data_IF_848740902476
#
_entry.id   IF_848740902476
#
_cell.length_a   1.000
_cell.length_b   1.000
_cell.length_c   1.000
_cell.angle_alpha   90.00
_cell.angle_beta   90.00
_cell.angle_gamma   90.00
#
_symmetry.space_group_name_H-M   'P 1'
#
loop_
_entity.id
_entity.type
_entity.pdbx_description
1 polymer ?
#
# COMPACT_ATOMS: atom_id res chain seq x y z
N UNK A 1 15.66 7.17 -25.82
CA UNK A 1 14.74 6.21 -26.14
C UNK A 1 14.20 6.70 -27.43
N UNK A 2 13.78 6.57 -28.51
CA UNK A 2 12.61 6.97 -29.46
C UNK A 2 11.29 6.79 -29.12
N UNK A 3 10.36 7.65 -29.03
CA UNK A 3 8.94 7.03 -28.55
C UNK A 3 8.26 6.15 -29.50
N UNK A 4 6.97 5.77 -28.59
CA UNK A 4 6.40 4.60 -29.36
C UNK A 4 5.48 5.31 -30.54
N UNK A 5 4.95 6.04 -31.34
CA UNK A 5 4.23 7.06 -31.84
C UNK A 5 2.81 6.37 -32.31
N UNK A 6 2.99 5.33 -33.23
CA UNK A 6 1.95 4.36 -33.46
C UNK A 6 0.85 3.82 -32.32
N UNK A 7 1.12 3.82 -30.93
CA UNK A 7 0.39 2.96 -29.88
C UNK A 7 -0.18 4.49 -28.67
N UNK A 8 -1.39 4.14 -28.77
CA UNK A 8 -1.85 4.89 -27.34
C UNK A 8 -2.62 4.21 -26.01
N UNK A 9 -1.60 5.10 -24.76
CA UNK A 9 -2.21 4.07 -23.79
C UNK A 9 -3.08 5.16 -22.71
N UNK A 10 -4.17 4.49 -22.46
CA UNK A 10 -4.43 5.11 -21.57
C UNK A 10 -4.77 4.56 -19.86
N UNK A 11 -3.88 5.16 -18.83
CA UNK A 11 -3.95 4.58 -17.46
C UNK A 11 -5.59 4.93 -16.52
N UNK A 12 -5.77 3.97 -16.08
CA UNK A 12 -7.22 4.23 -15.56
C UNK A 12 -6.93 4.10 -14.21
N UNK A 13 -7.48 4.68 -13.09
CA UNK A 13 -7.28 4.89 -11.85
C UNK A 13 -8.69 5.87 -11.00
N UNK A 14 -9.63 5.60 -10.68
CA UNK A 14 -10.92 6.64 -10.02
C UNK A 14 -9.96 7.30 -9.00
N UNK A 15 -9.28 6.96 -7.93
CA UNK A 15 -8.60 7.79 -7.26
C UNK A 15 -6.94 7.45 -7.27
N UNK A 16 -6.65 8.37 -8.68
CA UNK A 16 -5.09 8.82 -8.72
C UNK A 16 -4.23 8.91 -7.35
N UNK A 17 -2.70 8.70 -7.17
CA UNK A 17 -2.07 8.92 -6.15
C UNK A 17 -0.76 8.92 -6.41
N UNK A 18 0.24 9.28 -6.29
CA UNK A 18 1.66 8.70 -6.63
C UNK A 18 2.22 7.92 -7.31
N UNK A 19 1.55 6.73 -7.46
CA UNK A 19 1.50 5.21 -8.26
C UNK A 19 1.25 5.16 -9.45
N UNK A 20 -0.22 5.86 -9.60
CA UNK A 20 -0.33 5.99 -10.54
C UNK A 20 -0.21 7.61 -11.54
N UNK A 21 0.23 8.31 -10.94
CA UNK A 21 1.11 9.31 -11.75
C UNK A 21 2.35 8.81 -11.89
N UNK A 22 2.94 7.91 -11.10
CA UNK A 22 4.05 7.11 -11.70
C UNK A 22 4.42 6.72 -13.24
N UNK A 23 3.24 5.57 -13.06
CA UNK A 23 2.73 5.04 -14.30
C UNK A 23 2.54 5.95 -15.55
N UNK A 24 2.16 7.02 -15.24
CA UNK A 24 1.40 7.92 -16.66
C UNK A 24 3.02 8.70 -16.99
N UNK A 25 4.17 9.08 -16.02
CA UNK A 25 5.60 9.86 -16.10
C UNK A 25 6.29 8.46 -17.00
N UNK A 26 6.23 7.71 -16.34
CA UNK A 26 6.93 6.39 -17.06
C UNK A 26 6.25 5.89 -18.28
N UNK A 27 4.95 5.72 -17.96
CA UNK A 27 4.56 5.30 -20.32
C UNK A 27 4.75 6.60 -21.31
N UNK A 28 4.07 7.97 -20.48
CA UNK A 28 4.88 9.26 -21.18
C UNK A 28 6.47 9.24 -21.58
N UNK A 29 7.57 8.58 -21.00
CA UNK A 29 8.63 8.46 -21.64
C UNK A 29 8.75 7.26 -22.44
N UNK A 30 7.78 6.52 -22.94
CA UNK A 30 7.55 5.44 -23.95
C UNK A 30 6.70 5.74 -25.31
N UNK A 31 5.61 6.56 -24.85
CA UNK A 31 4.78 6.97 -25.45
C UNK A 31 4.83 8.24 -26.19
N UNK A 32 4.18 8.65 -26.86
CA UNK A 32 3.97 10.19 -27.40
C UNK A 32 2.14 10.38 -26.92
N UNK A 33 1.35 9.51 -27.00
CA UNK A 33 0.09 9.73 -26.30
C UNK A 33 -0.28 9.01 -25.21
N UNK A 34 -0.41 9.59 -23.90
CA UNK A 34 -0.78 8.78 -23.12
C UNK A 34 -1.71 9.88 -22.40
N UNK A 35 -3.16 8.70 -22.03
CA UNK A 35 -4.34 9.73 -21.06
C UNK A 35 -4.31 8.89 -19.95
N UNK A 36 -4.71 9.55 -18.70
CA UNK A 36 -5.30 9.28 -17.42
C UNK A 36 -7.15 9.47 -17.62
N UNK A 37 -7.48 8.44 -17.12
CA UNK A 37 -9.09 8.71 -16.51
C UNK A 37 -8.94 8.48 -15.09
N UNK A 38 -9.58 9.72 -14.09
CA UNK A 38 -9.97 9.43 -13.23
C UNK A 38 -10.62 10.35 -12.35
N UNK A 39 -11.37 10.10 -11.56
CA UNK A 39 -11.94 10.95 -10.47
C UNK A 39 -11.34 11.88 -9.65
N UNK A 40 -9.98 11.74 -9.22
CA UNK A 40 -9.40 13.15 -8.57
C UNK A 40 -7.72 12.50 -8.82
N UNK A 41 -6.71 13.04 -8.36
CA UNK A 41 -5.43 13.24 -8.27
C UNK A 41 -5.04 14.06 -7.38
N UNK A 42 -4.56 13.00 -6.18
CA UNK A 42 -3.43 13.07 -4.98
C UNK A 42 -2.07 13.15 -5.53
N UNK A 43 -1.42 14.68 -5.44
CA UNK A 43 -0.39 14.47 -6.10
C UNK A 43 0.36 14.60 -4.41
N UNK A 44 1.80 13.74 -4.43
CA UNK A 44 2.78 14.10 -3.30
C UNK A 44 3.80 13.41 -4.29
N UNK A 45 4.38 14.40 -3.80
CA UNK A 45 5.82 14.69 -4.01
C UNK A 45 6.50 13.91 -5.77
N UNK A 46 5.21 13.70 -6.77
CA UNK A 46 5.27 13.92 -8.28
C UNK A 46 4.43 14.40 -8.89
N UNK A 47 4.57 14.79 -9.56
CA UNK A 47 3.86 16.00 -10.50
C UNK A 47 3.37 15.45 -11.79
N UNK A 48 1.84 15.04 -12.06
CA UNK A 48 1.92 15.02 -13.12
C UNK A 48 1.83 15.52 -14.52
N UNK A 49 2.83 15.27 -15.58
CA UNK A 49 3.59 15.51 -16.93
C UNK A 49 2.07 16.36 -17.74
N UNK A 50 2.48 17.63 -18.20
CA UNK A 50 1.76 18.14 -19.45
C UNK A 50 1.25 17.94 -20.53
N UNK A 51 1.62 17.06 -20.71
CA UNK A 51 1.82 15.65 -22.06
C UNK A 51 0.71 15.00 -21.49
N UNK A 52 0.24 14.19 -20.79
CA UNK A 52 -0.75 13.79 -20.32
C UNK A 52 -2.07 13.93 -20.49
N UNK A 53 -2.75 13.78 -20.98
CA UNK A 53 -4.13 14.12 -21.12
C UNK A 53 -5.17 13.54 -20.21
N UNK A 54 -5.69 14.11 -19.30
CA UNK A 54 -6.88 13.96 -18.26
C UNK A 54 -8.47 14.24 -18.76
N UNK A 55 -8.55 12.97 -17.88
CA UNK A 55 -10.20 12.79 -18.63
C UNK A 55 -10.73 12.43 -17.00
N UNK A 56 -11.54 13.53 -16.98
CA UNK A 56 -12.22 13.39 -14.95
C UNK A 56 -13.39 12.86 -15.14
N UNK A 57 -13.65 11.97 -14.13
CA UNK A 57 -15.05 10.95 -14.22
C UNK A 57 -15.35 11.08 -12.62
N UNK A 58 -16.49 10.75 -11.78
CA UNK A 58 -16.91 11.15 -10.78
C UNK A 58 -15.98 10.70 -9.66
N UNK A 59 -15.51 11.55 -8.99
CA UNK A 59 -14.80 11.11 -7.49
C UNK A 59 -14.87 9.98 -6.74
N UNK A 60 -14.32 9.54 -6.46
CA UNK A 60 -14.39 8.02 -5.35
C UNK A 60 -15.01 9.39 -3.93
N UNK A 61 -16.21 8.17 -3.29
CA UNK A 61 -16.66 8.69 -1.97
C UNK A 61 -16.08 7.81 -1.14
N UNK A 62 -15.73 8.14 0.39
CA UNK A 62 -15.11 7.05 0.95
C UNK A 62 -16.26 6.57 1.57
N UNK A 63 -17.38 7.26 1.94
CA UNK A 63 -18.52 7.38 3.06
C UNK A 63 -19.48 8.16 2.88
N UNK A 64 -20.92 8.12 2.94
CA UNK A 64 -21.47 6.71 3.76
C UNK A 64 -21.54 5.61 2.29
N UNK A 65 -21.41 3.95 2.90
CA UNK A 65 -21.14 2.78 2.31
C UNK A 65 -22.19 3.03 1.13
N UNK A 66 -23.05 2.79 0.86
CA UNK A 66 -24.40 3.30 -0.01
C UNK A 66 -23.71 4.75 -1.26
N UNK A 67 -23.20 5.03 -0.89
CA UNK A 67 -22.92 6.93 -1.25
C UNK A 67 -21.47 5.93 -2.56
N UNK A 68 -20.34 5.71 -1.37
CA UNK A 68 -19.26 4.55 -1.75
C UNK A 68 -19.58 3.93 -3.08
N UNK A 69 -20.26 2.75 -3.21
CA UNK A 69 -21.13 1.72 -4.02
C UNK A 69 -21.62 2.30 -5.14
N UNK A 70 -22.37 3.94 -5.19
CA UNK A 70 -22.92 4.11 -6.46
C UNK A 70 -22.04 4.99 -6.98
N UNK A 71 -21.20 5.18 -6.29
CA UNK A 71 -19.53 6.29 -6.68
C UNK A 71 -18.83 5.08 -7.67
N UNK A 72 -18.55 3.75 -7.26
CA UNK A 72 -18.20 3.24 -7.92
C UNK A 72 -18.89 2.50 -9.60
N UNK A 73 -20.10 2.53 -9.40
CA UNK A 73 -20.88 1.94 -10.25
C UNK A 73 -20.68 3.05 -11.65
N UNK A 74 -20.92 4.16 -10.78
CA UNK A 74 -21.04 5.50 -12.01
C UNK A 74 -19.48 5.75 -12.80
N UNK A 75 -18.90 5.34 -11.90
CA UNK A 75 -17.02 5.17 -12.53
C UNK A 75 -17.11 4.18 -13.38
N UNK A 76 -17.16 2.87 -12.86
CA UNK A 76 -17.39 2.22 -14.11
C UNK A 76 -18.07 2.47 -15.62
N UNK A 77 -19.59 2.58 -15.40
CA UNK A 77 -20.43 3.30 -16.19
C UNK A 77 -19.29 3.83 -17.01
N UNK A 78 -18.54 5.00 -16.44
CA UNK A 78 -17.93 6.52 -17.07
C UNK A 78 -16.93 5.82 -18.27
N UNK A 79 -16.05 4.83 -17.35
CA UNK A 79 -15.37 4.07 -18.06
C UNK A 79 -15.75 3.35 -19.34
N UNK A 80 -16.28 2.61 -19.07
CA UNK A 80 -17.05 1.73 -20.37
C UNK A 80 -17.83 3.08 -21.23
N UNK A 81 -18.27 3.78 -21.36
CA UNK A 81 -18.55 4.71 -22.27
C UNK A 81 -17.15 4.97 -22.48
N UNK A 82 -16.03 5.55 -21.98
CA UNK A 82 -14.89 6.06 -22.60
C UNK A 82 -14.67 5.29 -23.86
N UNK A 83 -14.26 4.24 -22.91
CA UNK A 83 -13.47 3.25 -23.54
C UNK A 83 -14.01 3.01 -25.12
N UNK A 84 -15.58 2.63 -25.28
CA UNK A 84 -16.33 2.41 -26.76
C UNK A 84 -16.32 3.55 -27.01
N UNK A 85 -16.03 4.93 -26.57
CA UNK A 85 -15.96 5.96 -27.76
C UNK A 85 -14.46 6.81 -27.47
N UNK A 86 -13.93 7.78 -27.07
CA UNK A 86 -13.42 8.41 -27.03
C UNK A 86 -11.79 8.12 -26.85
N UNK A 87 -11.85 6.62 -26.43
CA UNK A 87 -10.30 5.96 -26.08
C UNK A 87 -10.45 4.30 -26.60
N UNK A 88 -11.49 4.10 -27.79
CA UNK A 88 -11.36 3.04 -28.34
C UNK A 88 -10.42 2.17 -29.23
N UNK A 89 -9.50 3.31 -29.15
CA UNK A 89 -7.86 2.87 -29.96
C UNK A 89 -6.98 2.74 -28.87
N UNK A 90 -7.19 2.54 -27.60
CA UNK A 90 -5.83 2.83 -26.85
C UNK A 90 -6.13 1.84 -25.85
N UNK A 91 -4.91 1.62 -25.40
CA UNK A 91 -4.37 0.47 -25.08
C UNK A 91 -4.95 1.22 -23.49
N UNK A 92 -5.18 -0.16 -22.56
CA UNK A 92 -5.57 0.44 -21.64
C UNK A 92 -4.56 -0.59 -20.35
N UNK A 93 -3.93 0.61 -19.25
CA UNK A 93 -3.48 0.12 -17.78
C UNK A 93 -4.38 0.78 -16.73
N UNK A 94 -5.16 -0.50 -16.19
CA UNK A 94 -5.94 -0.25 -15.34
C UNK A 94 -5.18 -0.81 -14.05
N UNK A 95 -5.64 0.58 -13.31
CA UNK A 95 -4.92 0.66 -11.58
C UNK A 95 -6.12 0.54 -10.35
N UNK A 96 -6.42 -0.59 -10.22
CA UNK A 96 -6.98 -1.03 -9.22
C UNK A 96 -8.34 -0.28 -8.99
N UNK A 97 -8.67 0.82 -9.05
CA UNK A 97 -9.88 1.41 -8.73
C UNK A 97 -10.85 1.76 -9.90
N UNK A 98 -12.14 1.82 -9.86
CA UNK A 98 -12.76 1.00 -9.04
C UNK A 98 -13.20 -0.29 -9.08
N UNK A 99 -13.28 -1.20 -7.93
CA UNK A 99 -12.67 -2.48 -7.43
C UNK A 99 -13.12 -3.64 -8.62
N UNK A 100 -14.28 -3.10 -9.21
CA UNK A 100 -14.57 -4.23 -10.51
C UNK A 100 -14.43 -3.49 -11.36
N UNK A 101 -13.79 -2.08 -11.72
CA UNK A 101 -13.18 -1.78 -13.11
C UNK A 101 -12.57 -2.39 -13.85
N UNK A 102 -11.88 -3.63 -13.58
CA UNK A 102 -10.92 -4.31 -14.11
C UNK A 102 -11.76 -5.44 -15.17
N UNK A 103 -13.36 -5.80 -14.63
CA UNK A 103 -14.40 -6.73 -15.31
C UNK A 103 -14.74 -6.01 -16.46
N UNK A 104 -14.04 -4.86 -17.03
CA UNK A 104 -14.58 -4.14 -18.11
C UNK A 104 -13.65 -4.77 -19.03
N UNK A 105 -12.88 -5.36 -19.16
CA UNK A 105 -11.71 -6.13 -19.82
C UNK A 105 -12.73 -6.94 -20.64
N UNK A 106 -14.07 -7.67 -20.26
CA UNK A 106 -14.47 -8.51 -21.13
C UNK A 106 -15.78 -7.96 -21.98
N UNK A 107 -16.31 -6.67 -21.89
CA UNK A 107 -17.08 -5.53 -22.84
C UNK A 107 -16.21 -4.89 -23.44
N UNK A 108 -15.06 -4.72 -23.37
CA UNK A 108 -14.56 -4.15 -24.41
C UNK A 108 -13.12 -4.60 -25.42
N UNK A 109 -12.80 -4.30 -26.82
CA UNK A 109 -11.68 -5.06 -27.57
C UNK A 109 -10.44 -4.53 -27.43
N UNK A 110 -10.40 -3.20 -26.59
CA UNK A 110 -9.03 -2.56 -26.32
C UNK A 110 -8.03 -3.49 -25.35
N UNK A 111 -6.88 -3.70 -25.97
CA UNK A 111 -5.47 -4.73 -24.96
C UNK A 111 -5.97 -3.72 -23.93
N UNK A 112 -5.73 -4.70 -23.29
CA UNK A 112 -6.56 -3.96 -21.59
C UNK A 112 -5.66 -5.54 -20.63
N UNK A 113 -4.37 -4.26 -20.06
CA UNK A 113 -3.93 -4.39 -19.02
C UNK A 113 -4.13 -4.64 -17.44
N UNK A 114 -3.79 -4.71 -16.41
CA UNK A 114 -4.63 -4.55 -14.87
C UNK A 114 -3.11 -4.83 -14.04
N UNK A 115 -3.07 -4.02 -12.87
CA UNK A 115 -2.46 -4.04 -11.62
C UNK A 115 -3.34 -4.30 -10.74
N UNK A 116 -3.06 -5.59 -10.17
CA UNK A 116 -3.90 -6.17 -9.09
C UNK A 116 -3.41 -6.04 -7.47
N UNK A 117 -3.26 -5.27 -6.96
CA UNK A 117 -2.71 -5.07 -5.44
C UNK A 117 -4.21 -5.15 -4.25
N UNK A 118 -5.79 -5.48 -4.89
CA UNK A 118 -6.22 -6.05 -3.61
C UNK A 118 -6.92 -7.41 -4.62
N UNK A 119 -7.67 -8.67 -3.91
CA UNK A 119 -7.86 -9.14 -4.86
C UNK A 119 -9.33 -9.53 -4.05
N UNK A 120 -10.23 -9.28 -5.04
CA UNK A 120 -11.73 -9.02 -5.19
C UNK A 120 -12.14 -10.38 -5.58
N UNK A 121 -13.40 -11.53 -5.07
CA UNK A 121 -13.70 -10.89 -3.77
C UNK A 121 -13.03 -11.81 -2.36
N UNK A 122 -11.93 -12.11 -2.42
CA UNK A 122 -11.30 -12.34 -1.47
C UNK A 122 -11.19 -11.65 -0.18
N UNK A 123 -11.10 -10.57 -0.43
CA UNK A 123 -11.13 -9.08 0.69
C UNK A 123 -11.90 -9.22 1.41
N UNK A 124 -13.66 -9.74 0.82
CA UNK A 124 -14.66 -9.73 1.69
C UNK A 124 -14.38 -10.83 2.75
N UNK A 125 -13.72 -11.66 2.74
CA UNK A 125 -13.20 -13.29 3.47
C UNK A 125 -13.36 -11.79 4.87
N UNK A 126 -12.37 -11.09 5.37
CA UNK A 126 -12.96 -10.16 5.93
C UNK A 126 -13.92 -10.15 6.96
N UNK A 127 -15.50 -10.14 6.11
CA UNK A 127 -16.48 -9.25 6.50
C UNK A 127 -17.35 -11.14 6.70
N UNK A 128 -16.49 -12.04 7.11
CA UNK A 128 -17.18 -13.56 7.15
C UNK A 128 -17.90 -13.91 5.93
N UNK A 129 -17.59 -13.26 4.47
CA UNK A 129 -18.02 -14.25 3.25
C UNK A 129 -17.16 -15.35 2.67
N UNK A 130 -18.08 -16.33 3.08
CA UNK A 130 -17.48 -17.58 2.36
C UNK A 130 -17.31 -17.68 1.04
N UNK A 131 -16.50 -19.03 0.44
CA UNK A 131 -16.39 -19.07 -0.65
C UNK A 131 -17.39 -20.10 -1.50
N UNK A 132 -18.21 -20.57 -0.49
CA UNK A 132 -19.46 -21.34 -1.30
C UNK A 132 -20.65 -19.97 -1.35
N UNK A 133 -20.35 -18.93 -1.29
CA UNK A 133 -21.46 -17.81 -1.53
C UNK A 133 -21.37 -18.18 -2.67
N UNK A 134 -23.03 -17.46 -3.58
CA UNK A 134 -23.37 -17.48 -4.79
C UNK A 134 -22.58 -16.27 -5.65
N UNK A 135 -22.68 -15.15 -4.80
CA UNK A 135 -21.66 -14.26 -5.58
C UNK A 135 -20.13 -14.03 -5.47
N UNK A 136 -19.24 -14.49 -4.16
CA UNK A 136 -18.14 -14.87 -4.61
C UNK A 136 -18.07 -16.25 -5.51
N UNK A 137 -18.73 -17.36 -5.68
CA UNK A 137 -18.47 -17.73 -6.92
C UNK A 137 -18.40 -17.27 -8.23
N UNK A 138 -19.64 -16.23 -8.68
CA UNK A 138 -20.15 -15.73 -9.34
C UNK A 138 -18.76 -14.92 -9.96
N UNK A 139 -18.60 -13.97 -8.86
CA UNK A 139 -17.45 -13.03 -8.89
C UNK A 139 -16.00 -13.68 -9.08
N UNK A 140 -15.81 -14.93 -8.62
CA UNK A 140 -14.43 -15.40 -8.83
C UNK A 140 -14.63 -16.15 -10.43
N UNK A 141 -15.74 -16.85 -10.93
CA UNK A 141 -16.18 -16.99 -12.43
C UNK A 141 -15.44 -15.64 -13.37
N UNK A 142 -16.06 -14.53 -12.75
CA UNK A 142 -15.74 -13.67 -13.97
C UNK A 142 -14.25 -13.26 -13.78
N UNK A 143 -13.78 -13.58 -12.65
CA UNK A 143 -12.25 -13.34 -12.01
C UNK A 143 -11.23 -14.41 -13.62
N UNK A 144 -11.90 -15.16 -13.55
CA UNK A 144 -10.76 -16.15 -14.14
C UNK A 144 -10.69 -16.01 -15.60
N UNK A 145 -12.05 -15.53 -15.89
CA UNK A 145 -12.48 -14.96 -17.31
C UNK A 145 -11.23 -13.71 -17.54
N UNK A 146 -11.69 -13.06 -16.99
CA UNK A 146 -10.96 -11.75 -16.73
C UNK A 146 -9.43 -11.99 -16.54
N UNK A 147 -8.72 -12.33 -15.93
CA UNK A 147 -7.38 -11.91 -15.94
C UNK A 147 -6.97 -13.56 -16.63
N UNK A 148 -7.74 -14.03 -17.92
CA UNK A 148 -6.93 -14.63 -18.63
C UNK A 148 -7.20 -14.37 -19.94
N UNK A 149 -8.34 -12.95 -20.03
CA UNK A 149 -8.38 -12.57 -20.89
C UNK A 149 -6.75 -11.34 -21.31
N UNK A 150 -6.69 -10.73 -20.17
CA UNK A 150 -5.98 -9.56 -19.81
C UNK A 150 -4.55 -9.88 -20.54
N UNK A 151 -4.39 -8.68 -21.23
CA UNK A 151 -2.83 -8.65 -22.11
C UNK A 151 -1.62 -8.63 -21.28
N UNK A 152 -1.55 -7.83 -19.92
CA UNK A 152 -0.54 -8.01 -19.26
C UNK A 152 -1.66 -8.30 -17.91
N UNK A 153 -1.14 -9.09 -16.82
CA UNK A 153 -1.63 -9.33 -15.33
C UNK A 153 -0.41 -8.59 -14.23
N UNK A 154 -0.36 -7.65 -13.80
CA UNK A 154 0.73 -7.91 -12.55
C UNK A 154 -0.14 -7.48 -11.29
N UNK A 155 0.95 -8.22 -10.66
CA UNK A 155 0.69 -8.23 -8.85
C UNK A 155 2.14 -7.53 -8.12
N UNK A 156 2.20 -7.29 -6.72
CA UNK A 156 3.27 -6.80 -6.63
C UNK A 156 3.92 -7.21 -5.48
N UNK A 157 3.49 -8.81 -5.12
CA UNK A 157 3.97 -9.86 -4.46
C UNK A 157 3.89 -10.88 -4.66
N UNK A 158 5.06 -11.97 -3.87
CA UNK A 158 4.83 -13.33 -4.27
C UNK A 158 3.53 -13.88 -3.59
N UNK A 159 3.10 -13.54 -2.45
CA UNK A 159 1.75 -13.81 -1.34
C UNK A 159 0.57 -13.35 -2.36
N UNK A 160 0.62 -12.49 -3.03
CA UNK A 160 -0.42 -11.87 -3.24
C UNK A 160 -0.49 -12.82 -5.20
N UNK A 161 0.72 -13.04 -5.84
CA UNK A 161 0.78 -13.95 -6.73
C UNK A 161 -0.55 -15.03 -6.66
N UNK A 162 0.04 -16.02 -5.55
CA UNK A 162 -0.62 -17.43 -5.05
C UNK A 162 -2.17 -17.11 -4.96
N UNK A 163 -2.50 -15.95 -4.44
CA UNK A 163 -3.94 -15.39 -4.10
C UNK A 163 -4.26 -15.73 -5.97
N UNK A 164 -3.93 -14.97 -7.08
CA UNK A 164 -3.95 -14.76 -8.57
C UNK A 164 -4.08 -15.96 -8.94
N UNK A 165 -3.20 -17.42 -8.44
CA UNK A 165 -3.12 -18.57 -9.17
C UNK A 165 -4.61 -19.69 -8.98
N UNK A 166 -5.09 -19.10 -7.82
CA UNK A 166 -6.62 -19.85 -7.56
C UNK A 166 -7.50 -19.26 -9.28
N UNK A 167 -7.08 -18.37 -9.96
CA UNK A 167 -7.65 -17.82 -11.30
C UNK A 167 -7.08 -18.08 -12.55
N UNK A 168 -5.65 -17.79 -12.52
CA UNK A 168 -4.93 -17.93 -13.73
C UNK A 168 -3.75 -18.64 -13.80
N UNK A 169 -2.97 -19.14 -14.42
CA UNK A 169 -1.78 -19.84 -14.30
C UNK A 169 -0.72 -18.88 -14.10
N UNK A 170 -0.07 -19.32 -13.11
CA UNK A 170 1.61 -18.57 -12.88
C UNK A 170 2.52 -17.62 -13.80
N UNK A 171 2.43 -18.78 -14.67
CA UNK A 171 3.22 -17.87 -15.99
C UNK A 171 2.46 -16.18 -16.68
N UNK A 172 0.99 -16.35 -16.10
CA UNK A 172 0.06 -14.91 -16.46
C UNK A 172 0.61 -13.76 -15.98
N UNK A 173 0.81 -14.14 -14.57
CA UNK A 173 1.21 -13.26 -13.55
C UNK A 173 2.53 -12.74 -13.26
N UNK A 174 2.87 -11.40 -13.79
CA UNK A 174 3.52 -10.47 -13.25
C UNK A 174 4.16 -10.20 -12.34
N UNK A 175 5.02 -10.04 -11.19
CA UNK A 175 5.42 -9.56 -10.52
C UNK A 175 6.16 -8.83 -9.96
N UNK A 176 6.15 -7.43 -9.94
CA UNK A 176 6.23 -6.73 -9.77
C UNK A 176 6.65 -5.38 -9.15
N UNK A 177 7.01 -5.52 -7.86
CA UNK A 177 6.68 -4.50 -6.78
C UNK A 177 6.43 -3.22 -6.84
N UNK A 178 5.89 -2.47 -5.96
CA UNK A 178 5.28 -0.79 -5.77
C UNK A 178 6.95 -0.26 -5.90
N UNK A 179 6.71 1.24 -5.37
CA UNK A 179 7.65 2.02 -4.75
C UNK A 179 7.17 2.63 -3.09
N UNK A 180 7.68 2.83 -2.43
CA UNK A 180 7.78 3.61 -1.72
C UNK A 180 7.80 5.91 -2.38
N UNK A 181 6.78 6.68 -1.77
CA UNK A 181 6.67 7.57 -2.05
C UNK A 181 8.14 8.70 -1.49
N UNK A 182 8.73 7.97 -0.66
CA UNK A 182 10.25 8.58 -0.45
C UNK A 182 11.24 7.92 -1.11
N UNK A 183 12.22 8.41 -1.32
CA UNK A 183 13.65 7.93 -2.28
C UNK A 183 14.55 7.74 -1.37
N UNK A 184 15.28 7.10 -0.88
CA UNK A 184 16.52 6.89 0.21
C UNK A 184 16.55 8.67 0.82
N UNK A 185 16.13 8.59 1.62
CA UNK A 185 16.46 10.35 2.47
C UNK A 185 17.05 10.12 3.73
N UNK A 186 17.92 10.69 4.01
CA UNK A 186 18.53 10.61 4.95
C UNK A 186 17.66 10.94 6.21
N UNK A 187 17.76 10.45 7.39
CA UNK A 187 16.98 10.21 8.88
C UNK A 187 17.54 11.56 9.39
N UNK A 188 16.60 12.58 9.81
CA UNK A 188 17.12 13.79 10.56
C UNK A 188 17.59 13.16 12.06
N UNK A 189 18.80 13.65 12.39
CA UNK A 189 19.20 13.18 13.72
C UNK A 189 17.73 13.28 14.73
N UNK A 190 17.97 12.87 16.18
CA UNK A 190 16.16 13.33 16.69
C UNK A 190 17.11 14.79 17.54
N UNK A 191 18.40 15.08 17.74
CA UNK A 191 18.79 16.18 18.61
C UNK A 191 18.47 17.42 17.32
N UNK A 192 18.12 17.14 16.47
CA UNK A 192 18.06 18.15 15.21
C UNK A 192 16.51 17.95 14.73
N UNK A 193 15.46 17.16 15.18
CA UNK A 193 14.80 16.93 14.58
C UNK A 193 13.64 17.85 15.10
N UNK A 194 12.61 18.71 14.73
CA UNK A 194 11.66 19.58 15.41
C UNK A 194 10.39 18.69 15.75
N UNK A 195 9.92 17.68 15.56
CA UNK A 195 9.19 16.81 16.13
C UNK A 195 9.07 16.31 17.20
N UNK A 196 10.41 15.59 17.00
CA UNK A 196 11.20 15.47 18.38
C UNK A 196 10.89 16.38 19.74
N UNK A 197 11.48 17.91 18.92
CA UNK A 197 11.27 18.64 20.21
C UNK A 197 10.17 19.11 20.49
N UNK A 198 8.78 19.30 19.51
CA UNK A 198 7.59 19.59 19.65
C UNK A 198 7.09 18.86 20.65
N UNK A 199 7.17 17.69 20.51
CA UNK A 199 6.25 16.40 21.09
C UNK A 199 7.37 15.86 22.29
N UNK A 200 8.47 16.35 23.18
CA UNK A 200 9.67 16.39 24.10
C UNK A 200 10.08 15.08 24.24
N UNK A 201 10.40 14.07 23.18
CA UNK A 201 10.94 13.31 22.77
C UNK A 201 11.84 12.81 22.88
N UNK A 202 13.41 13.37 23.56
CA UNK A 202 14.47 13.83 23.69
C UNK A 202 14.93 12.45 24.38
N UNK A 203 16.07 11.19 24.19
CA UNK A 203 16.37 10.18 24.71
C UNK A 203 15.15 9.31 24.50
N UNK A 204 14.12 9.39 24.56
CA UNK A 204 12.87 7.82 24.68
C UNK A 204 13.28 7.03 23.08
N UNK A 205 13.03 6.12 23.46
CA UNK A 205 12.47 5.00 22.30
C UNK A 205 11.52 4.72 21.40
N UNK A 206 11.37 5.53 20.48
CA UNK A 206 9.44 5.99 19.50
C UNK A 206 9.26 4.67 18.99
N UNK A 207 8.51 3.93 19.14
CA UNK A 207 7.73 2.81 18.55
C UNK A 207 6.62 3.61 17.90
N UNK A 208 6.25 3.34 16.36
CA UNK A 208 5.38 4.55 15.92
C UNK A 208 4.82 3.46 14.80
N UNK A 209 3.02 3.52 15.45
CA UNK A 209 1.82 2.63 14.22
C UNK A 209 1.83 4.92 12.74
N UNK A 210 2.48 4.68 11.87
CA UNK A 210 1.59 5.88 10.77
C UNK A 210 0.54 5.58 9.65
N UNK A 211 -0.59 5.98 10.27
CA UNK A 211 -1.32 5.32 8.41
C UNK A 211 -2.78 5.87 8.90
N UNK A 212 -3.59 5.30 8.21
CA UNK A 212 -4.89 5.09 7.70
C UNK A 212 -5.49 4.21 9.61
N UNK A 213 -6.53 4.21 10.26
CA UNK A 213 -6.73 3.42 11.64
C UNK A 213 -8.24 3.17 11.36
N UNK A 214 -8.07 2.19 9.80
CA UNK A 214 -9.25 1.96 9.74
C UNK A 214 -10.13 0.81 10.34
N UNK A 215 -11.06 -0.09 9.78
CA UNK A 215 -11.55 -1.39 10.67
C UNK A 215 -10.54 -2.77 10.66
N UNK A 216 -9.71 -2.50 8.99
CA UNK A 216 -9.15 -3.73 8.23
C UNK A 216 -7.44 -3.66 9.55
N UNK A 217 -7.44 -3.04 10.23
CA UNK A 217 -6.04 -2.78 10.53
C UNK A 217 -6.64 -2.65 12.40
N UNK A 218 -6.17 -3.68 12.78
CA UNK A 218 -6.38 -3.51 14.71
C UNK A 218 -5.04 -3.16 15.43
N UNK A 219 -5.26 -1.52 15.54
CA UNK A 219 -4.53 -0.98 15.76
C UNK A 219 -4.67 -1.27 17.29
N UNK A 220 -5.48 -1.53 18.54
CA UNK A 220 -5.81 -2.15 19.22
C UNK A 220 -4.75 -2.64 19.79
N UNK A 221 -3.61 -3.60 18.84
CA UNK A 221 -2.45 -4.29 19.43
C UNK A 221 -1.02 -3.43 19.45
N UNK A 222 -1.24 -2.12 19.31
CA UNK A 222 -0.12 -0.89 19.49
C UNK A 222 -0.94 -0.69 20.76
N UNK A 223 -2.29 -0.45 21.58
CA UNK A 223 -2.42 0.15 22.47
C UNK A 223 -1.93 -1.15 23.61
N UNK A 224 -1.67 -2.69 23.54
CA UNK A 224 -1.78 -3.82 23.97
C UNK A 224 -0.25 -4.09 24.30
N UNK A 225 0.39 -3.68 23.01
CA UNK A 225 1.94 -3.67 23.45
C UNK A 225 2.39 -2.28 24.17
N UNK A 226 1.64 -1.19 24.31
CA UNK A 226 2.11 -0.06 25.17
C UNK A 226 1.41 -0.45 26.41
N UNK A 227 0.08 -1.39 26.63
CA UNK A 227 -0.03 -1.95 28.02
C UNK A 227 0.97 -2.73 28.56
N UNK A 228 1.53 -3.71 27.92
CA UNK A 228 2.71 -4.20 27.93
C UNK A 228 4.30 -4.11 28.95
N UNK A 229 4.43 -2.78 28.71
CA UNK A 229 5.63 -1.64 28.10
C UNK A 229 5.20 -0.63 29.37
N UNK A 230 4.18 -0.66 29.89
CA UNK A 230 4.07 0.80 30.83
C UNK A 230 4.88 1.12 31.54
N UNK A 231 5.36 0.04 32.48
CA UNK A 231 6.76 0.56 33.28
C UNK A 231 8.08 0.94 33.13
N UNK A 232 7.88 0.90 31.41
CA UNK A 232 9.15 1.49 31.15
C UNK A 232 9.02 2.76 30.35
N UNK A 233 9.39 3.53 31.25
CA UNK A 233 9.21 5.16 30.86
C UNK A 233 10.30 5.73 29.87
N UNK A 234 10.99 5.03 28.98
CA UNK A 234 12.19 5.24 28.20
C UNK A 234 11.14 4.87 26.65
N UNK A 235 10.44 4.15 26.91
CA UNK A 235 9.38 3.62 25.27
C UNK A 235 8.25 4.05 25.28
N UNK A 236 8.13 5.21 24.38
CA UNK A 236 6.79 5.72 23.88
C UNK A 236 6.34 5.18 22.64
N UNK A 237 5.08 4.86 22.71
CA UNK A 237 4.50 4.55 21.52
C UNK A 237 3.20 5.69 21.32
N UNK A 238 3.41 6.37 19.59
CA UNK A 238 2.88 6.61 19.02
C UNK A 238 1.51 6.50 17.98
N UNK A 239 0.27 6.95 17.92
CA UNK A 239 -0.27 6.31 17.40
C UNK A 239 -0.90 7.86 16.30
N UNK A 240 -0.05 7.80 14.93
CA UNK A 240 -0.11 8.99 13.96
C UNK A 240 -1.01 8.51 12.92
N UNK A 241 -2.51 9.15 12.96
CA UNK A 241 -3.35 9.03 11.81
C UNK A 241 -4.84 9.23 11.96
N UNK A 242 -5.69 9.11 11.26
CA UNK A 242 -7.13 9.57 12.04
C UNK A 242 -7.61 8.12 10.86
N UNK A 243 -9.26 7.87 11.61
CA UNK A 243 -9.67 6.90 11.18
C UNK A 243 -11.27 6.32 12.15
N UNK A 244 -11.69 5.59 11.99
CA UNK A 244 -13.58 5.41 12.95
C UNK A 244 -12.66 4.95 14.21
N UNK A 245 -12.00 4.18 14.06
CA UNK A 245 -11.88 3.70 15.73
C UNK A 245 -10.58 4.45 16.49
N UNK A 246 -10.12 5.46 16.32
CA UNK A 246 -9.80 6.36 16.69
C UNK A 246 -10.32 6.87 18.35
N UNK A 247 -11.81 7.22 18.23
CA UNK A 247 -12.12 6.99 19.55
C UNK A 247 -12.17 6.61 20.53
N UNK A 248 -12.58 4.84 19.90
CA UNK A 248 -12.41 3.53 20.82
C UNK A 248 -10.97 3.58 21.66
N UNK A 249 -9.94 4.28 20.21
CA UNK A 249 -8.68 3.66 20.73
C UNK A 249 -7.94 4.31 21.92
N UNK A 250 -8.73 6.04 22.34
CA UNK A 250 -8.08 6.99 23.00
C UNK A 250 -9.04 6.60 24.25
N UNK A 251 -9.93 6.24 24.47
CA UNK A 251 -11.05 5.15 25.04
C UNK A 251 -10.15 4.67 26.38
N UNK A 252 -9.55 3.32 25.30
CA UNK A 252 -8.70 2.61 25.87
C UNK A 252 -7.33 2.92 26.25
N UNK A 253 -7.10 3.56 25.67
CA UNK A 253 -5.75 4.05 26.57
C UNK A 253 -5.77 4.95 28.17
N UNK A 254 -6.69 5.82 27.93
CA UNK A 254 -6.97 6.19 28.52
C UNK A 254 -7.79 5.69 30.16
N UNK A 255 -8.42 4.63 29.81
CA UNK A 255 -9.28 3.49 31.02
C UNK A 255 -7.88 2.46 31.26
N UNK A 256 -6.84 2.34 30.85
CA UNK A 256 -5.74 1.20 31.00
C UNK A 256 -4.61 2.41 31.61
N UNK A 257 -4.57 3.78 31.59
CA UNK A 257 -3.82 4.59 32.74
C UNK A 257 -2.45 4.98 31.74
N UNK A 258 -2.39 4.82 30.37
CA UNK A 258 -1.09 4.32 29.24
C UNK A 258 -0.33 5.42 29.21
N UNK A 259 0.58 6.35 30.09
CA UNK A 259 1.01 7.61 29.74
C UNK A 259 2.29 7.60 29.06
N UNK A 260 2.55 6.19 28.27
CA UNK A 260 3.38 6.04 26.80
C UNK A 260 3.00 5.71 25.98
N UNK A 261 1.79 5.55 25.50
CA UNK A 261 0.56 5.86 24.80
C UNK A 261 -0.06 7.28 23.79
N UNK A 262 0.99 8.00 22.72
CA UNK A 262 0.05 8.74 22.57
C UNK A 262 -0.49 9.02 21.56
N UNK A 263 -1.70 9.69 21.08
CA UNK A 263 -2.06 9.98 19.51
C UNK A 263 -1.90 11.04 18.54
N UNK A 264 -1.40 11.47 17.77
CA UNK A 264 -1.36 12.55 16.94
C UNK A 264 -2.25 12.41 15.60
N UNK A 265 -2.62 13.70 14.94
CA UNK A 265 -2.85 13.52 13.40
C UNK A 265 -2.80 13.49 12.74
N UNK A 266 -2.88 13.04 11.29
CA UNK A 266 -2.10 13.11 10.17
C UNK A 266 -1.05 14.10 10.29
N UNK A 267 0.45 13.85 10.06
CA UNK A 267 0.76 15.06 9.87
C UNK A 267 1.20 15.63 8.38
N UNK A 268 1.46 17.28 8.31
CA UNK A 268 1.26 17.59 7.26
C UNK A 268 2.59 17.35 6.36
N UNK A 269 2.71 17.21 4.91
CA UNK A 269 3.74 16.95 3.92
C UNK A 269 4.69 17.35 4.67
N UNK A 270 5.08 18.40 5.29
CA UNK A 270 6.24 19.04 5.75
C UNK A 270 6.80 18.19 6.68
N UNK A 271 6.35 18.03 7.39
CA UNK A 271 6.14 17.55 9.06
C UNK A 271 6.73 16.09 8.94
N UNK A 272 5.89 15.26 8.24
CA UNK A 272 5.60 13.98 7.75
C UNK A 272 7.25 13.27 7.77
N UNK A 273 8.45 13.79 6.87
CA UNK A 273 9.81 13.23 6.66
C UNK A 273 10.16 13.14 8.91
N UNK A 274 9.87 14.64 9.22
CA UNK A 274 10.75 14.65 10.72
C UNK A 274 9.93 13.32 11.75
N UNK A 275 8.45 13.26 11.45
CA UNK A 275 7.41 12.56 12.36
C UNK A 275 8.14 10.92 12.38
N UNK A 276 8.27 10.68 11.06
CA UNK A 276 8.82 9.21 10.25
C UNK A 276 10.41 9.12 10.72
N UNK A 277 11.23 10.44 10.84
CA UNK A 277 12.58 10.02 11.02
C UNK A 277 12.33 10.35 12.45
N UNK A 278 12.28 10.42 13.88
CA UNK A 278 12.36 10.11 15.00
C UNK A 278 11.56 9.22 15.40
N UNK A 279 11.27 7.84 14.67
CA UNK A 279 10.90 6.89 15.02
C UNK A 279 11.87 6.36 15.19
N UNK A 280 12.11 5.04 16.36
CA UNK A 280 13.54 4.10 16.43
C UNK A 280 12.69 2.88 16.03
N UNK A 281 11.16 2.38 15.71
CA UNK A 281 10.89 0.98 15.43
C UNK A 281 9.39 1.52 14.70
N UNK A 282 9.01 1.29 13.59
CA UNK A 282 7.83 0.93 12.89
C UNK A 282 6.77 0.26 13.40
N UNK A 283 5.81 -0.01 13.33
CA UNK A 283 4.44 -0.98 13.24
C UNK A 283 3.88 -0.81 11.99
N UNK A 284 3.85 -2.17 11.65
CA UNK A 284 2.72 -2.39 10.45
C UNK A 284 2.41 -3.70 10.59
N UNK A 285 0.70 -3.10 10.39
CA UNK A 285 -0.64 -4.10 10.87
C UNK A 285 -1.18 -4.87 9.85
N UNK A 286 -1.10 -5.47 9.55
CA UNK A 286 -2.40 -6.47 8.64
C UNK A 286 -3.51 -7.23 9.33
N UNK A 287 -4.90 -7.37 9.12
CA UNK A 287 -5.22 -8.75 9.52
C UNK A 287 -5.07 -9.69 8.75
N UNK A 288 -4.93 -11.21 10.21
CA UNK A 288 -4.46 -12.16 9.54
C UNK A 288 -5.09 -13.03 8.17
N UNK A 289 -6.98 -12.62 8.39
CA UNK A 289 -7.79 -12.99 6.95
C UNK A 289 -7.60 -12.43 5.75
N UNK A 290 -6.56 -11.45 5.89
CA UNK A 290 -6.44 -10.56 4.17
C UNK A 290 -4.83 -10.10 4.31
N UNK A 291 -3.78 -10.92 5.05
CA UNK A 291 -2.51 -10.27 5.26
C UNK A 291 -1.81 -10.71 3.58
N UNK A 292 -2.39 -12.18 3.33
CA UNK A 292 -1.69 -12.70 1.86
C UNK A 292 -2.15 -11.85 0.77
N UNK A 293 -3.44 -10.99 0.87
CA UNK A 293 -3.56 -10.18 -0.24
C UNK A 293 -3.00 -8.75 -0.19
N UNK A 294 -2.51 -8.38 0.87
CA UNK A 294 -1.96 -7.05 0.46
C UNK A 294 -0.69 -6.53 0.99
N UNK A 295 -0.09 -5.73 0.59
CA UNK A 295 1.19 -5.15 1.14
C UNK A 295 1.17 -3.56 1.31
N UNK A 296 1.43 -3.15 2.83
CA UNK A 296 0.93 -1.99 2.91
C UNK A 296 2.19 -1.08 2.56
N UNK A 297 2.21 -0.15 2.12
CA UNK A 297 3.06 1.10 1.51
C UNK A 297 3.76 1.23 2.06
N UNK A 298 3.40 1.44 4.05
CA UNK A 298 4.22 1.79 5.13
C UNK A 298 5.37 1.27 5.25
N UNK A 299 5.06 -0.07 4.81
CA UNK A 299 6.64 -0.67 5.18
C UNK A 299 7.74 -0.24 4.16
N UNK A 300 7.45 -0.13 2.76
CA UNK A 300 8.40 0.98 2.12
C UNK A 300 8.47 2.01 3.06
N UNK A 301 7.94 2.96 3.11
CA UNK A 301 8.38 4.22 3.69
C UNK A 301 9.29 4.04 5.03
N UNK A 302 8.80 3.30 5.59
CA UNK A 302 9.78 2.47 7.23
C UNK A 302 11.47 2.20 6.15
N UNK A 303 10.74 1.37 5.82
CA UNK A 303 12.16 0.89 5.04
C UNK A 303 13.45 2.01 3.92
N UNK A 304 12.69 3.30 3.74
CA UNK A 304 13.35 4.27 3.14
C UNK A 304 14.27 5.30 4.14
N UNK A 305 13.66 5.08 5.28
CA UNK A 305 14.14 5.59 6.21
C UNK A 305 15.23 5.35 7.34
N UNK A 306 15.23 3.53 6.51
CA UNK A 306 15.76 3.18 7.73
C UNK A 306 15.51 2.79 8.73
N UNK A 307 14.01 2.64 9.12
CA UNK A 307 13.45 2.35 10.67
C UNK A 307 13.27 0.57 10.27
N UNK A 308 13.91 0.22 11.49
CA UNK A 308 13.46 -0.97 11.36
C UNK A 308 12.00 -1.82 11.67
N UNK A 309 11.63 -2.60 11.67
CA UNK A 309 9.98 -2.76 11.93
C UNK A 309 9.57 -3.77 12.89
N UNK A 310 8.40 -3.97 13.36
CA UNK A 310 7.72 -4.78 13.87
C UNK A 310 6.33 -4.77 12.45
N UNK A 311 5.96 -6.13 11.91
CA UNK A 311 4.48 -6.61 11.18
C UNK A 311 4.44 -7.05 12.05
N UNK A 312 2.90 -7.07 12.13
CA UNK A 312 1.89 -8.10 12.98
C UNK A 312 0.60 -8.25 11.96
N UNK A 313 1.23 -9.67 11.53
CA UNK A 313 0.03 -10.32 10.17
C UNK A 313 0.40 -11.88 10.07
N UNK A 314 -0.55 -12.26 9.49
CA UNK A 314 -0.13 -13.62 9.11
C UNK A 314 0.96 -14.17 8.87
N UNK A 315 1.24 -15.64 9.04
CA UNK A 315 2.50 -16.17 8.62
C UNK A 315 2.31 -16.20 7.18
N UNK A 316 1.80 -16.61 6.42
CA UNK A 316 1.58 -16.80 5.24
C UNK A 316 1.27 -15.26 4.42
N UNK A 317 1.89 -14.17 5.01
CA UNK A 317 1.90 -12.89 4.55
C UNK A 317 2.73 -12.36 3.64
N UNK A 318 2.59 -11.68 2.62
CA UNK A 318 4.13 -10.33 2.30
C UNK A 318 4.83 -10.15 3.67
N UNK A 319 4.48 -9.60 4.45
CA UNK A 319 4.92 -9.06 5.25
C UNK A 319 5.95 -9.85 6.19
N UNK A 320 5.36 -10.78 6.58
CA UNK A 320 6.40 -12.12 6.86
C UNK A 320 7.41 -12.70 5.90
N UNK A 321 7.20 -12.45 4.57
CA UNK A 321 8.30 -12.91 3.48
C UNK A 321 9.23 -11.79 3.47
N UNK A 322 9.04 -10.43 3.54
CA UNK A 322 9.78 -9.61 3.49
C UNK A 322 10.26 -9.55 5.15
N UNK A 323 10.27 -9.96 6.34
CA UNK A 323 10.69 -9.88 7.51
C UNK A 323 12.21 -11.21 7.45
N UNK A 324 11.72 -12.28 6.96
CA UNK A 324 12.26 -13.63 6.45
C UNK A 324 13.49 -13.29 5.92
N UNK A 325 13.37 -12.80 4.54
CA UNK A 325 14.07 -12.37 3.11
C UNK A 325 15.05 -11.46 3.60
N UNK A 326 14.77 -10.15 4.49
CA UNK A 326 15.35 -8.94 4.02
C UNK A 326 16.15 -8.40 5.52
N UNK A 327 16.00 -9.55 6.72
CA UNK A 327 16.23 -9.16 8.09
C UNK A 327 16.25 -7.60 8.77
N UNK A 328 14.98 -6.39 8.21
CA UNK A 328 14.56 -5.58 8.61
C UNK A 328 13.44 -4.88 9.09
N UNK A 329 12.69 -6.23 9.29
CA UNK A 329 11.70 -6.71 10.45
C UNK A 329 11.56 -7.94 11.16
N UNK A 330 10.98 -7.82 12.22
CA UNK A 330 10.34 -8.78 12.86
C UNK A 330 8.48 -9.16 12.48
N UNK A 331 8.26 -9.98 12.26
CA UNK A 331 6.97 -10.29 12.17
C UNK A 331 7.01 -11.52 13.22
N UNK A 332 5.30 -11.17 13.62
CA UNK A 332 4.76 -11.54 15.06
C UNK A 332 2.85 -11.68 14.35
N UNK A 333 1.96 -12.87 14.84
CA UNK A 333 0.71 -12.75 14.93
C UNK A 333 0.24 -12.45 16.05
N UNK A 334 -0.57 -12.06 16.28
CA UNK A 334 -1.58 -11.20 17.24
C UNK A 334 -1.49 -11.65 18.38
N UNK A 335 -1.54 -13.06 18.74
CA UNK A 335 -1.61 -14.02 19.58
C UNK A 335 -0.06 -13.90 20.65
N UNK A 336 0.68 -13.34 19.69
CA UNK A 336 2.80 -13.50 20.04
C UNK A 336 3.16 -12.28 20.88
N UNK A 337 1.85 -11.40 21.24
CA UNK A 337 2.51 -10.43 21.38
C UNK A 337 3.55 -10.04 22.75
N UNK A 338 3.85 -11.21 23.71
CA UNK A 338 4.93 -11.41 25.00
C UNK A 338 6.08 -11.72 23.91
N UNK A 339 6.21 -11.93 22.55
CA UNK A 339 7.61 -12.15 22.03
C UNK A 339 7.68 -10.90 20.86
N UNK A 340 6.94 -10.24 21.13
CA UNK A 340 6.99 -8.59 20.54
C UNK A 340 7.43 -7.51 21.20
N UNK A 341 7.05 -7.75 22.51
CA UNK A 341 7.45 -6.76 23.47
C UNK A 341 8.82 -7.41 24.16
N UNK A 342 9.20 -8.51 24.05
CA UNK A 342 11.21 -9.12 24.39
C UNK A 342 11.87 -8.43 23.24
N UNK A 343 11.07 -8.42 22.22
CA UNK A 343 12.15 -7.87 20.86
C UNK A 343 11.98 -6.25 20.97
N UNK A 344 11.08 -5.72 21.39
CA UNK A 344 11.02 -4.32 21.63
C UNK A 344 11.98 -3.89 22.50
N UNK A 345 12.33 -4.60 23.91
CA UNK A 345 12.89 -4.44 24.94
C UNK A 345 14.54 -4.83 24.59
N UNK A 346 14.91 -5.65 23.98
CA UNK A 346 16.27 -6.17 23.52
C UNK A 346 16.52 -5.20 22.30
N UNK A 347 15.67 -4.88 21.41
CA UNK A 347 15.99 -3.77 20.51
C UNK A 347 16.53 -2.65 20.79
N UNK A 348 15.78 -1.87 22.34
CA UNK A 348 15.82 -0.71 22.55
C UNK A 348 17.37 -0.50 23.18
N UNK A 349 17.63 -1.83 23.43
CA UNK A 349 18.97 -1.83 24.53
C UNK A 349 20.11 -2.25 23.98
N UNK A 350 19.99 -2.87 22.67
CA UNK A 350 20.76 -3.23 21.80
C UNK A 350 21.27 -2.59 20.71
N UNK A 351 21.71 -1.72 20.22
CA UNK A 351 22.19 -0.80 19.55
C UNK A 351 22.95 -1.29 17.99
N UNK A 352 23.69 -2.02 18.87
CA UNK A 352 24.35 -3.07 17.36
C UNK A 352 23.54 -3.66 16.46
N UNK A 353 22.16 -4.27 16.83
CA UNK A 353 21.03 -4.83 16.39
C UNK A 353 20.39 -3.87 15.80
N UNK A 354 20.32 -3.04 16.70
CA UNK A 354 19.03 -1.55 15.73
C UNK A 354 19.72 -1.24 14.36
N UNK A 355 20.94 -0.91 14.68
CA UNK A 355 21.75 -0.33 13.35
C UNK A 355 22.04 -1.60 12.24
N UNK A 356 21.77 -3.21 12.28
CA UNK A 356 21.78 -3.91 11.57
C UNK A 356 20.56 -4.01 10.75
N UNK A 357 19.46 -4.15 11.66
CA UNK A 357 18.31 -3.87 10.92
C UNK A 357 18.44 -3.01 10.32
N UNK A 358 18.77 -1.56 10.81
CA UNK A 358 18.51 -0.43 9.71
C UNK A 358 19.15 -0.19 8.62
N UNK A 359 20.39 -0.97 8.93
CA UNK A 359 21.32 -1.41 7.15
C UNK A 359 20.47 -1.60 6.29
N UNK A 360 19.78 -2.98 6.67
CA UNK A 360 19.34 -3.84 6.20
C UNK A 360 18.20 -3.48 5.76
N UNK A 361 17.34 -2.49 6.05
CA UNK A 361 15.80 -1.54 5.75
C UNK A 361 16.45 -0.63 4.33
N UNK A 362 17.69 0.21 4.99
CA UNK A 362 18.19 1.11 3.50
C UNK A 362 18.28 0.46 2.31
N UNK A 363 18.79 -1.37 2.51
CA UNK A 363 19.30 -2.15 1.47
C UNK A 363 18.53 -2.68 0.21
N UNK A 364 17.27 -2.70 1.33
CA UNK A 364 16.07 -3.76 0.91
C UNK A 364 15.14 -2.25 0.50
N UNK A 365 15.07 -1.06 0.75
CA UNK A 365 14.45 0.16 0.18
C UNK A 365 15.09 0.24 -1.12
N UNK A 366 16.18 -0.36 -1.69
CA UNK A 366 16.39 0.19 -3.01
C UNK A 366 15.43 -0.94 -3.93
N UNK A 367 15.07 -1.85 -3.71
CA UNK A 367 14.26 -2.83 -4.36
C UNK A 367 12.44 -1.50 -4.36
N UNK A 368 12.29 -0.77 -3.92
CA UNK A 368 11.16 -0.11 -3.86
C UNK A 368 11.11 0.81 -3.91
N UNK A 369 11.99 1.55 -5.20
CA UNK A 369 12.00 2.75 -5.70
C UNK A 369 11.05 2.86 -6.79
N UNK A 370 11.21 4.32 -7.23
CA UNK A 370 10.50 4.75 -8.39
C UNK A 370 10.58 4.34 -9.75
N UNK A 371 12.13 4.20 -9.98
CA UNK A 371 12.13 3.40 -11.01
C UNK A 371 11.57 1.86 -11.37
N UNK A 372 10.68 1.40 -10.10
CA UNK A 372 9.96 0.24 -10.60
C UNK A 372 8.93 0.67 -11.51
N UNK A 373 8.39 1.99 -11.25
CA UNK A 373 7.57 2.33 -12.62
C UNK A 373 8.12 2.37 -14.41
N UNK A 374 9.10 2.54 -14.29
CA UNK A 374 9.28 2.08 -15.55
C UNK A 374 9.64 0.34 -15.87
N UNK A 375 10.31 -0.64 -14.96
CA UNK A 375 10.42 -1.71 -15.07
C UNK A 375 8.63 -2.39 -15.09
N UNK A 376 7.56 -1.68 -14.68
CA UNK A 376 5.97 -2.50 -15.25
C UNK A 376 6.26 -1.86 -16.21
N UNK A 377 6.58 -0.63 -16.97
CA UNK A 377 6.29 -0.75 -18.57
C UNK A 377 7.43 -1.24 -19.97
N UNK A 378 8.45 -1.10 -19.33
CA UNK A 378 9.30 -2.10 -19.86
C UNK A 378 8.76 -3.81 -19.43
N UNK A 379 8.14 -4.48 -18.65
CA UNK A 379 7.68 -5.50 -18.81
C UNK A 379 6.04 -5.67 -19.75
N UNK A 380 5.26 -4.51 -19.82
CA UNK A 380 4.47 -4.27 -20.25
C UNK A 380 4.49 -3.96 -21.91
N UNK A 381 5.67 -3.71 -22.26
CA UNK A 381 6.29 -3.73 -23.84
C UNK A 381 6.79 -4.61 -24.21
N UNK A 382 8.07 -5.52 -23.68
CA UNK A 382 8.65 -6.63 -24.02
C UNK A 382 8.10 -8.07 -22.99
N UNK A 383 7.39 -9.23 -23.70
CA UNK A 383 7.35 -10.16 -23.72
C UNK A 383 8.18 -11.24 -23.13
N UNK A 384 9.31 -11.02 -22.82
CA UNK A 384 10.40 -12.17 -23.61
C UNK A 384 10.93 -12.50 -21.77
N UNK A 385 9.93 -12.41 -21.10
CA UNK A 385 10.25 -12.80 -19.73
C UNK A 385 9.34 -13.70 -19.15
N UNK A 386 9.08 -14.52 -20.03
CA UNK A 386 8.00 -15.52 -19.70
C UNK A 386 8.86 -17.05 -19.24
#
# INVERSE_FOLDING_TARGET
>A
MEKIKDRKIVVVNQASNYLTVGFCSAFAQRFDNVALITGSIHIQGEELGEEVQVTYINKWVERPARKKFGSYIKACLKIYWLLLTKYSNHEVFFVSLPPMGYLLNLLVSNRFSMVVWDVYPDVFKITGMKETHPLYRFWAFLNRKSFKKAFRLFTIGDKMAELLEVYVLKSKIIIQPIWSIFQANERVSKDQNPFVNEHNLQGKFIIQYSGNIGLTHKVEVVVQLAELLKDNNDIIFQIIGRGPRVPALQKMVKEKMLPNCTFLPFQTDEMFPFSLSAADLGIVILDELTSKGSVPSKSYNLMSYGIPSIYIAGEDSELNTYAQKYGAAQCFIEKDLQFAKDFILDLSQNKKKWNEMSANAIATAQLFRRDNADKFVDYYLNPAHD
#
